data_IF_322466820503
#
_entry.id   IF_322466820503
#
_cell.length_a   1.000
_cell.length_b   1.000
_cell.length_c   1.000
_cell.angle_alpha   90.00
_cell.angle_beta   90.00
_cell.angle_gamma   90.00
#
_symmetry.space_group_name_H-M   'P 1'
#
loop_
_entity.id
_entity.type
_entity.pdbx_description
1 polymer ?
#
# COMPACT_ATOMS: atom_id res chain seq x y z
N UNK A 1 -6.55 5.22 -2.94
CA UNK A 1 -7.37 5.14 -1.62
C UNK A 1 -6.69 5.37 -0.50
N UNK A 2 -7.18 5.91 0.68
CA UNK A 2 -6.32 5.71 2.11
C UNK A 2 -6.04 4.69 2.71
N UNK A 3 -4.89 4.26 2.50
CA UNK A 3 -4.27 2.94 3.22
C UNK A 3 -3.98 2.68 4.63
N UNK A 4 -3.23 3.73 5.14
CA UNK A 4 -2.87 4.21 6.74
C UNK A 4 -3.86 5.26 7.03
N UNK A 5 -4.89 4.71 8.07
CA UNK A 5 -5.43 5.85 8.80
C UNK A 5 -4.48 6.85 10.09
N UNK A 6 -3.45 6.03 10.86
CA UNK A 6 -2.91 6.59 11.99
C UNK A 6 -2.00 7.86 11.41
N UNK A 7 -1.80 7.31 9.84
CA UNK A 7 -0.76 8.28 9.21
C UNK A 7 -1.03 8.75 8.11
N UNK A 8 -2.61 8.42 7.59
CA UNK A 8 -2.99 9.40 6.51
C UNK A 8 -2.28 9.04 5.28
N UNK A 9 -2.06 8.03 5.27
CA UNK A 9 -1.00 7.33 3.59
C UNK A 9 -2.10 7.02 2.84
N UNK A 10 -2.04 7.87 1.57
CA UNK A 10 -3.05 7.15 0.47
C UNK A 10 -2.02 6.28 -0.96
N UNK A 11 -2.93 5.77 -1.52
CA UNK A 11 -2.46 4.80 -2.54
C UNK A 11 -1.16 5.71 -3.44
N UNK A 12 -1.85 7.11 -3.85
CA UNK A 12 -0.86 7.78 -4.29
C UNK A 12 0.56 7.79 -3.72
N UNK A 13 0.40 8.39 -2.16
CA UNK A 13 1.61 8.78 -1.27
C UNK A 13 2.27 7.42 -1.70
N UNK A 14 2.00 6.20 -1.66
CA UNK A 14 2.75 4.96 -2.00
C UNK A 14 3.93 4.64 -3.54
N UNK A 15 2.45 5.52 -4.39
CA UNK A 15 3.18 5.29 -5.58
C UNK A 15 4.30 6.33 -6.26
N UNK A 16 4.29 7.30 -5.39
CA UNK A 16 4.84 8.51 -5.38
C UNK A 16 6.42 8.26 -4.65
N UNK A 17 6.20 7.48 -3.40
CA UNK A 17 7.54 6.60 -2.53
C UNK A 17 8.06 5.99 -3.08
N UNK A 18 7.72 5.02 -4.03
CA UNK A 18 7.84 3.90 -5.15
C UNK A 18 8.73 4.64 -6.25
N UNK A 19 8.63 5.25 -6.74
CA UNK A 19 9.23 5.97 -7.74
C UNK A 19 10.57 7.26 -7.43
N UNK A 20 11.15 6.87 -6.57
CA UNK A 20 12.49 8.07 -6.65
C UNK A 20 13.77 7.25 -7.00
N UNK A 21 14.43 8.14 -7.62
CA UNK A 21 15.28 8.55 -8.51
C UNK A 21 16.57 8.13 -7.59
N UNK A 22 15.97 6.16 -8.06
CA UNK A 22 17.64 5.64 -7.60
C UNK A 22 18.01 4.38 -7.21
N UNK A 23 16.70 3.57 -6.65
CA UNK A 23 16.22 2.73 -6.30
C UNK A 23 14.60 2.47 -5.73
N UNK A 24 13.53 1.56 -6.45
CA UNK A 24 12.38 1.26 -6.27
C UNK A 24 12.31 0.53 -4.93
N UNK A 25 11.37 1.32 -3.99
CA UNK A 25 10.67 0.59 -2.91
C UNK A 25 9.90 -0.49 -2.53
N UNK A 26 10.80 -1.21 -2.12
CA UNK A 26 10.13 -3.14 -1.89
C UNK A 26 9.34 -3.32 -0.87
N UNK A 27 9.98 -2.42 0.33
CA UNK A 27 9.15 -2.68 1.28
C UNK A 27 8.54 -1.57 2.02
N UNK A 28 7.03 -1.90 2.62
CA UNK A 28 6.28 -0.90 3.21
C UNK A 28 6.94 -0.25 4.62
N UNK A 29 7.86 -1.08 4.72
CA UNK A 29 8.84 -0.16 5.82
C UNK A 29 9.63 1.60 4.88
N UNK A 30 10.06 1.16 4.16
CA UNK A 30 11.00 1.67 2.66
C UNK A 30 9.85 2.96 3.24
N UNK A 31 8.58 2.93 2.42
CA UNK A 31 7.28 4.05 2.10
C UNK A 31 6.94 4.71 3.15
N UNK A 32 7.06 4.32 4.54
CA UNK A 32 7.18 5.25 5.82
C UNK A 32 8.18 5.54 5.85
N UNK A 33 9.35 5.19 5.74
CA UNK A 33 11.04 5.90 6.06
C UNK A 33 10.85 7.48 4.54
N UNK A 34 10.40 7.24 3.13
CA UNK A 34 10.14 8.12 2.35
C UNK A 34 9.34 9.24 2.66
N UNK A 35 8.29 8.56 3.44
CA UNK A 35 7.33 9.73 3.87
C UNK A 35 7.60 10.86 5.07
N UNK A 36 8.62 10.42 5.65
CA UNK A 36 9.29 10.78 7.12
C UNK A 36 8.39 10.87 8.44
N UNK A 37 7.76 9.46 8.45
CA UNK A 37 6.60 8.93 9.37
C UNK A 37 6.97 7.93 9.73
N UNK A 38 6.85 7.31 11.06
CA UNK A 38 6.86 5.97 11.43
C UNK A 38 5.70 4.75 11.19
N UNK A 39 5.54 3.80 11.63
CA UNK A 39 4.56 2.99 11.50
C UNK A 39 4.11 3.14 12.61
N UNK A 40 2.70 2.94 13.34
CA UNK A 40 1.81 2.92 14.27
C UNK A 40 1.60 1.91 14.64
N UNK A 41 0.38 0.86 13.75
CA UNK A 41 0.04 -0.28 14.20
C UNK A 41 -0.04 -1.23 13.32
N UNK A 42 0.66 -1.22 12.10
CA UNK A 42 0.69 -1.99 11.13
C UNK A 42 -0.38 -2.63 10.31
N UNK A 43 -1.71 -1.98 10.79
CA UNK A 43 -2.74 -2.77 10.11
C UNK A 43 -2.40 -2.62 8.15
N UNK A 44 -2.07 -1.59 8.09
CA UNK A 44 -2.12 -1.26 6.62
C UNK A 44 -0.61 -1.64 5.70
N UNK A 45 0.49 -2.63 6.28
CA UNK A 45 1.27 -3.58 6.25
C UNK A 45 0.79 -4.06 4.68
N UNK A 46 0.15 -4.43 4.68
CA UNK A 46 -0.43 -5.83 3.60
C UNK A 46 -0.81 -5.01 2.42
N UNK A 47 -2.20 -3.49 2.92
CA UNK A 47 -2.32 -3.48 1.60
C UNK A 47 -1.15 -2.13 1.04
N UNK A 48 -0.63 -2.23 1.72
CA UNK A 48 0.84 -1.15 1.40
C UNK A 48 1.25 -2.24 0.09
N UNK A 49 1.89 -3.52 0.49
CA UNK A 49 2.41 -4.47 0.07
C UNK A 49 1.85 -4.62 -1.78
N UNK A 50 0.50 -4.78 -1.31
CA UNK A 50 0.18 -4.67 -2.56
C UNK A 50 -0.08 -3.57 -3.50
N UNK A 51 -0.25 -2.70 -2.93
CA UNK A 51 0.10 -1.39 -3.84
C UNK A 51 1.42 -1.25 -4.54
N UNK A 52 2.18 -1.46 -3.76
CA UNK A 52 3.98 -1.62 -4.26
C UNK A 52 3.67 -2.98 -5.80
N UNK A 53 3.19 -3.94 -5.11
CA UNK A 53 3.58 -5.06 -5.85
C UNK A 53 2.40 -4.72 -7.60
N UNK A 54 1.18 -3.93 -7.50
CA UNK A 54 0.80 -3.10 -8.44
C UNK A 54 1.34 -2.15 -9.30
N UNK A 55 2.45 -1.92 -8.77
CA UNK A 55 3.29 -0.46 -9.40
C UNK A 55 4.36 -1.06 -10.26
N UNK A 56 4.75 -2.30 -9.95
CA UNK A 56 5.81 -2.98 -10.75
C UNK A 56 5.21 -4.01 -12.01
N UNK A 57 4.15 -4.14 -11.74
CA UNK A 57 3.34 -5.07 -13.27
C UNK A 57 2.29 -3.91 -13.59
N UNK A 58 2.19 -3.22 -14.19
CA UNK A 58 1.10 -2.82 -15.38
C UNK A 58 -0.20 -3.58 -14.93
N UNK A 59 -1.25 -3.81 -14.00
CA UNK A 59 -2.26 -4.42 -14.72
C UNK A 59 -2.99 -4.22 -13.12
N UNK A 60 -4.25 -4.00 -13.24
CA UNK A 60 -5.25 -3.39 -12.70
C UNK A 60 -5.57 -4.30 -11.03
N UNK A 61 -5.89 -3.87 -9.55
CA UNK A 61 -6.29 -4.76 -8.95
C UNK A 61 -8.06 -4.65 -9.35
N UNK A 62 -8.38 -5.94 -10.16
CA UNK A 62 -9.87 -6.06 -9.95
C UNK A 62 -10.47 -6.46 -8.97
N UNK A 63 -11.28 -5.36 -8.64
CA UNK A 63 -11.96 -5.29 -7.56
C UNK A 63 -12.94 -6.66 -7.67
N UNK A 64 -13.54 -6.99 -6.54
CA UNK A 64 -14.58 -7.95 -6.02
C UNK A 64 -14.15 -9.06 -5.47
N UNK A 65 -14.58 -10.04 -4.19
CA UNK A 65 -15.56 -9.27 -3.84
C UNK A 65 -15.56 -10.17 -2.41
N UNK A 66 -15.93 -9.74 -1.30
CA UNK A 66 -15.83 -10.08 -0.12
C UNK A 66 -17.26 -11.35 -0.29
N UNK A 67 -17.18 -12.66 -0.68
CA UNK A 67 -18.49 -13.57 -0.47
C UNK A 67 -18.54 -13.69 1.06
N UNK A 68 -19.51 -12.86 2.06
CA UNK A 68 -20.27 -13.32 2.70
C UNK A 68 -21.52 -13.96 2.68
N UNK A 69 -21.05 -15.66 1.94
CA UNK A 69 -22.34 -15.70 1.84
C UNK A 69 -22.61 -16.76 3.34
N UNK A 70 -23.48 -15.86 4.73
CA UNK A 70 -23.62 -16.53 5.72
C UNK A 70 -24.79 -18.02 5.71
N UNK A 71 -23.97 -19.30 6.64
CA UNK A 71 -25.23 -20.33 6.51
C UNK A 71 -25.76 -20.77 5.68
N UNK A 72 -25.68 -22.09 4.78
CA UNK A 72 -26.96 -22.82 5.05
C UNK A 72 -25.93 -24.45 4.83
#
# INVERSE_FOLDING_TARGET
MILCSCNVISDRDVQTASKPCGAPVERPSEVFRCLGRAPKCGKCIRSIRSALDSSCGGEEPSRGQADLSACA
#
